data_IF_698725166983
#
_entry.id   IF_698725166983
#
_cell.length_a   1.000
_cell.length_b   1.000
_cell.length_c   1.000
_cell.angle_alpha   90.00
_cell.angle_beta   90.00
_cell.angle_gamma   90.00
#
_symmetry.space_group_name_H-M   'P 1'
#
loop_
_entity.id
_entity.type
_entity.pdbx_description
1 polymer ?
#
# COMPACT_ATOMS: atom_id res chain seq x y z
N UNK A 1 -18.32 -22.71 7.00
CA UNK A 1 -18.22 -21.80 8.30
C UNK A 1 -16.79 -21.30 8.20
N UNK A 2 -15.76 -22.31 8.85
CA UNK A 2 -14.60 -21.97 9.07
C UNK A 2 -13.68 -21.24 8.58
N UNK A 3 -13.79 -22.03 6.55
CA UNK A 3 -12.87 -22.03 6.33
C UNK A 3 -13.39 -20.23 5.50
N UNK A 4 -13.86 -19.81 5.26
CA UNK A 4 -14.76 -18.71 5.02
C UNK A 4 -14.18 -17.40 6.09
N UNK A 5 -14.10 -17.63 7.72
CA UNK A 5 -13.70 -16.62 8.64
C UNK A 5 -12.25 -16.91 7.83
N UNK A 6 -11.33 -17.73 7.73
CA UNK A 6 -9.88 -17.65 6.91
C UNK A 6 -9.56 -17.23 5.92
N UNK A 7 -10.21 -17.18 5.06
CA UNK A 7 -10.32 -16.03 4.33
C UNK A 7 -10.64 -14.52 4.37
N UNK A 8 -11.44 -14.56 4.59
CA UNK A 8 -11.84 -12.81 5.20
C UNK A 8 -10.68 -12.52 6.24
N UNK A 9 -10.18 -13.11 6.97
CA UNK A 9 -9.03 -13.30 7.67
C UNK A 9 -8.03 -13.23 7.45
N UNK A 10 -7.57 -13.39 6.06
CA UNK A 10 -5.81 -13.59 5.12
C UNK A 10 -6.31 -12.20 4.32
N UNK A 11 -7.50 -11.93 4.04
CA UNK A 11 -7.93 -10.62 3.37
C UNK A 11 -7.68 -9.39 3.90
N UNK A 12 -7.79 -9.63 5.15
CA UNK A 12 -8.08 -8.40 6.03
C UNK A 12 -6.81 -8.17 6.28
N UNK A 13 -5.49 -9.52 6.72
CA UNK A 13 -4.14 -8.97 7.11
C UNK A 13 -3.29 -8.55 5.78
N UNK A 14 -3.60 -9.15 4.67
CA UNK A 14 -3.06 -8.87 3.49
C UNK A 14 -3.59 -7.34 3.21
N UNK A 15 -4.89 -6.75 2.99
CA UNK A 15 -5.32 -6.04 3.28
C UNK A 15 -4.48 -4.47 4.37
N UNK A 16 -4.06 -4.48 5.51
CA UNK A 16 -3.49 -4.31 6.17
C UNK A 16 -2.07 -3.79 5.61
N UNK A 17 -1.64 -4.81 5.45
CA UNK A 17 0.02 -4.98 5.24
C UNK A 17 0.15 -4.02 4.11
N UNK A 18 -0.70 -4.16 2.78
CA UNK A 18 -0.29 -3.55 1.55
C UNK A 18 -0.72 -2.02 1.91
N UNK A 19 -1.50 -1.96 2.66
CA UNK A 19 -2.02 -0.63 3.18
C UNK A 19 -0.83 -0.11 3.93
N UNK A 20 -0.55 -0.81 5.08
CA UNK A 20 1.26 -0.23 5.49
C UNK A 20 2.06 -0.40 4.95
N UNK A 21 2.55 -0.77 3.31
CA UNK A 21 3.52 -0.68 2.82
C UNK A 21 3.32 0.70 1.71
N UNK A 22 1.90 0.73 1.48
CA UNK A 22 1.68 1.44 0.81
C UNK A 22 2.09 2.77 1.54
N UNK A 23 1.20 3.35 2.74
CA UNK A 23 1.98 4.26 3.71
C UNK A 23 3.33 4.57 3.75
N UNK A 24 4.29 3.59 3.98
CA UNK A 24 5.44 3.85 4.37
C UNK A 24 5.97 4.21 3.18
N UNK A 25 5.88 3.83 1.94
CA UNK A 25 5.98 4.22 0.55
C UNK A 25 6.45 5.34 0.49
N UNK A 26 5.05 6.19 1.12
CA UNK A 26 4.60 7.35 0.92
C UNK A 26 4.99 8.49 1.42
N UNK A 27 5.44 8.41 2.66
CA UNK A 27 6.25 8.84 3.63
C UNK A 27 7.87 8.64 3.09
N UNK A 28 8.28 7.48 3.05
CA UNK A 28 9.93 7.54 2.54
C UNK A 28 10.29 7.80 0.96
N UNK A 29 9.27 8.06 0.75
CA UNK A 29 9.31 8.21 -0.77
C UNK A 29 10.52 9.26 -1.04
N UNK A 30 11.28 10.06 -0.42
CA UNK A 30 12.59 11.25 -0.43
C UNK A 30 13.37 10.23 -0.32
N UNK A 31 13.84 8.83 0.54
CA UNK A 31 14.43 8.07 1.15
C UNK A 31 14.98 7.15 0.30
N UNK A 32 13.48 6.56 -0.70
CA UNK A 32 13.74 5.63 -1.33
C UNK A 32 14.32 6.10 -2.74
N UNK A 33 14.39 7.32 -3.05
CA UNK A 33 14.85 7.96 -4.75
C UNK A 33 16.14 8.17 -4.34
N UNK A 34 17.32 7.27 -4.54
CA UNK A 34 18.82 7.85 -4.35
C UNK A 34 19.20 8.92 -4.88
N UNK A 35 19.72 9.72 -4.51
CA UNK A 35 20.16 11.06 -4.33
C UNK A 35 21.19 11.78 -5.78
N UNK A 36 21.71 10.51 -6.24
CA UNK A 36 22.78 10.90 -7.63
C UNK A 36 22.26 11.00 -8.52
N UNK A 37 20.58 10.81 -8.81
CA UNK A 37 19.90 11.50 -10.12
C UNK A 37 19.97 12.94 -9.99
N UNK A 38 19.70 13.32 -11.20
CA UNK A 38 19.79 14.66 -11.78
C UNK A 38 18.71 15.28 -11.16
N UNK A 39 18.38 16.52 -10.47
CA UNK A 39 17.49 17.18 -9.93
C UNK A 39 15.84 16.78 -10.61
N UNK A 40 15.89 16.78 -12.24
CA UNK A 40 14.42 16.64 -12.68
C UNK A 40 13.95 15.26 -12.77
N UNK A 41 15.16 14.70 -12.99
CA UNK A 41 14.71 12.80 -12.62
C UNK A 41 14.31 12.65 -11.47
N UNK A 42 14.66 13.28 -10.50
CA UNK A 42 14.83 12.76 -8.92
C UNK A 42 13.34 12.73 -8.47
N UNK A 43 12.67 14.57 -9.37
CA UNK A 43 11.25 14.97 -8.68
C UNK A 43 10.52 13.61 -9.62
N UNK A 44 10.45 13.62 -11.22
CA UNK A 44 9.72 12.64 -11.55
C UNK A 44 9.73 10.78 -11.21
N UNK A 45 10.94 10.56 -10.66
CA UNK A 45 10.79 9.58 -9.60
C UNK A 45 9.66 9.47 -8.47
N UNK A 46 10.04 10.77 -7.71
CA UNK A 46 9.17 11.02 -6.15
C UNK A 46 7.83 11.04 -6.65
N UNK A 47 7.32 11.82 -7.72
CA UNK A 47 5.80 11.85 -8.13
C UNK A 47 5.50 10.36 -8.40
N UNK A 48 6.61 9.52 -9.55
CA UNK A 48 5.68 8.07 -9.41
C UNK A 48 5.55 7.22 -8.64
N UNK A 49 6.81 7.05 -7.67
CA UNK A 49 6.87 6.50 -6.34
C UNK A 49 5.96 6.92 -5.58
N UNK A 50 5.34 8.40 -5.39
CA UNK A 50 4.55 8.85 -4.64
C UNK A 50 3.00 8.82 -5.23
N UNK A 51 2.97 8.02 -6.30
CA UNK A 51 1.59 7.80 -7.28
C UNK A 51 1.43 5.96 -6.86
N UNK A 52 2.18 5.42 -6.88
CA UNK A 52 2.05 4.12 -6.69
C UNK A 52 2.03 3.78 -5.06
N UNK A 53 2.74 4.00 -3.96
CA UNK A 53 2.25 4.39 -2.81
C UNK A 53 1.24 4.69 -2.41
N UNK A 54 0.41 5.68 -3.09
CA UNK A 54 -1.22 5.89 -2.62
C UNK A 54 -1.97 5.01 -3.50
N UNK A 55 -1.41 4.74 -4.87
CA UNK A 55 -2.39 3.41 -5.49
C UNK A 55 -2.52 2.12 -4.08
N UNK A 56 -1.06 1.63 -3.71
CA UNK A 56 -1.08 0.74 -2.63
C UNK A 56 -1.48 0.68 -1.37
N UNK A 57 -1.61 2.27 -0.68
CA UNK A 57 -2.58 2.35 0.25
C UNK A 57 -4.69 2.24 -0.32
N UNK A 58 -4.83 2.84 -1.27
CA UNK A 58 -5.95 2.76 -1.22
C UNK A 58 -6.65 1.27 -1.90
N UNK A 59 -5.55 0.61 -2.76
CA UNK A 59 -5.53 -1.19 -2.73
C UNK A 59 -5.77 -1.51 -1.19
N UNK A 60 -4.98 -1.32 -0.36
CA UNK A 60 -4.77 -1.81 0.67
C UNK A 60 -5.97 -1.89 1.85
N UNK A 61 -6.52 -0.63 1.94
CA UNK A 61 -7.72 -0.18 2.49
C UNK A 61 -9.31 -1.12 1.72
N UNK A 62 -9.09 -1.07 0.11
CA UNK A 62 -10.30 -1.61 -0.04
C UNK A 62 -10.65 -2.91 0.23
N UNK A 63 -9.45 -3.79 0.21
CA UNK A 63 -9.19 -5.46 0.47
C UNK A 63 -9.04 -5.16 2.02
N UNK A 64 -8.76 -4.69 3.01
CA UNK A 64 -9.42 -4.29 4.16
C UNK A 64 -10.65 -4.38 4.32
N UNK A 65 -11.07 -3.26 4.29
CA UNK A 65 -12.61 -3.30 3.98
C UNK A 65 -14.03 -4.13 3.69
N UNK A 66 -13.35 -4.76 2.45
CA UNK A 66 -13.73 -5.84 2.08
C UNK A 66 -13.76 -7.36 2.92
N UNK A 67 -13.01 -7.28 3.53
CA UNK A 67 -12.13 -8.89 4.24
C UNK A 67 -13.02 -8.44 5.24
N UNK A 68 -13.55 -6.97 6.53
CA UNK A 68 -13.92 -6.82 7.64
C UNK A 68 -15.75 -7.12 7.08
N UNK A 69 -15.90 -6.12 5.58
CA UNK A 69 -17.10 -6.76 5.41
C UNK A 69 -18.41 -8.40 5.13
N UNK A 70 -16.85 -8.92 4.66
CA UNK A 70 -16.72 -10.43 4.70
C UNK A 70 -17.06 -11.27 6.20
N UNK A 71 -16.60 -10.60 6.95
CA UNK A 71 -16.28 -10.92 8.56
C UNK A 71 -17.71 -10.92 9.37
N UNK A 72 -18.48 -9.86 9.05
CA UNK A 72 -19.57 -9.17 9.44
C UNK A 72 -21.05 -10.04 8.75
#
# INVERSE_FOLDING_TARGET
MVEQWVHAGVLVLMGLGVGLLGHWGRTHALVLVPDHFEVFDRERRIRSLHRGSCACYIAGLVLAGAGVLALV
#
